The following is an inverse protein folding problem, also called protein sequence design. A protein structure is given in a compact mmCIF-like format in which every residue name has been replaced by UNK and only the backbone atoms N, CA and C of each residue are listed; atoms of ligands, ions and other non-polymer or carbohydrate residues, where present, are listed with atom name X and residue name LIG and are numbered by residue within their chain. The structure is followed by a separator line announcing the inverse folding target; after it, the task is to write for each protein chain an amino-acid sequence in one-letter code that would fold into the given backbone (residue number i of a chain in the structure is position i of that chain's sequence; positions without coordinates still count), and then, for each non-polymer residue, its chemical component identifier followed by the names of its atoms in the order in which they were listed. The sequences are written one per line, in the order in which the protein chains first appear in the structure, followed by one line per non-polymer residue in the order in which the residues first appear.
data_IF_069835638014
#
_entry.id   IF_069835638014
#
_cell.length_a   1.000
_cell.length_b   1.000
_cell.length_c   1.000
_cell.angle_alpha   90.00
_cell.angle_beta   90.00
_cell.angle_gamma   90.00
#
_symmetry.space_group_name_H-M   'P 1'
#
loop_
_entity.id
_entity.type
_entity.pdbx_description
1 polymer ?
#
# COMPACT_ATOMS: atom_id res chain seq x y z
N UNK A 1 -3.70 -7.69 -18.35
CA UNK A 1 -3.71 -7.06 -17.91
C UNK A 1 -2.90 -7.45 -16.20
N UNK A 2 -1.36 -6.74 -16.19
CA UNK A 2 -0.64 -6.76 -14.92
C UNK A 2 -0.42 -5.87 -13.79
N UNK A 3 -1.23 -5.92 -12.63
CA UNK A 3 -1.93 -5.27 -11.33
C UNK A 3 -0.66 -5.56 -10.73
N UNK A 4 0.28 -4.49 -9.86
CA UNK A 4 1.12 -4.17 -9.04
C UNK A 4 0.61 -4.12 -7.34
N UNK A 5 0.48 -5.22 -6.91
CA UNK A 5 -0.03 -4.31 -5.07
C UNK A 5 1.17 -5.03 -3.95
N UNK A 6 1.07 -3.72 -3.79
CA UNK A 6 2.18 -3.01 -2.57
C UNK A 6 1.32 -3.21 -1.73
N UNK A 7 2.22 -4.38 -0.49
CA UNK A 7 1.98 -4.61 0.99
C UNK A 7 0.17 -5.92 0.59
N UNK A 8 0.85 -6.63 -0.20
CA UNK A 8 -0.01 -7.65 -0.83
C UNK A 8 -0.17 -9.14 0.31
N UNK A 9 0.80 -9.29 1.55
CA UNK A 9 0.58 -10.13 2.20
C UNK A 9 -0.49 -10.56 3.39
N UNK A 10 -1.02 -9.48 3.83
CA UNK A 10 -2.30 -9.47 5.00
C UNK A 10 -3.00 -8.63 4.73
N UNK A 11 -4.66 -8.43 5.10
CA UNK A 11 -5.64 -8.06 5.21
C UNK A 11 -6.35 -7.25 4.13
N UNK A 12 -6.64 -6.15 4.08
CA UNK A 12 -6.47 -5.78 2.28
C UNK A 12 -6.26 -6.29 1.58
N UNK A 13 -4.57 -6.08 1.67
CA UNK A 13 -3.85 -6.14 0.25
C UNK A 13 -3.63 -7.95 -0.07
N UNK A 14 -3.71 -8.97 0.79
CA UNK A 14 -4.14 -10.02 0.39
C UNK A 14 -5.15 -10.29 0.23
N UNK A 15 -6.40 -9.55 0.18
CA UNK A 15 -8.21 -9.71 -0.05
C UNK A 15 -7.76 -9.33 -1.62
N UNK A 16 -7.64 -8.05 -1.68
CA UNK A 16 -7.33 -7.51 -3.27
C UNK A 16 -6.93 -8.36 -4.54
N UNK A 17 -5.17 -9.08 -3.91
CA UNK A 17 -4.75 -9.84 -4.75
C UNK A 17 -5.65 -11.14 -4.45
N UNK A 18 -6.37 -11.24 -4.21
CA UNK A 18 -7.34 -12.85 -4.36
C UNK A 18 -8.18 -12.36 -5.65
N UNK A 19 -9.20 -11.22 -5.27
CA UNK A 19 -10.39 -10.85 -6.16
C UNK A 19 -9.66 -10.39 -7.43
N UNK A 20 -8.32 -9.74 -7.63
CA UNK A 20 -7.58 -9.24 -8.74
C UNK A 20 -7.34 -10.50 -9.66
N UNK A 21 -6.57 -11.54 -8.69
CA UNK A 21 -6.50 -12.93 -9.56
C UNK A 21 -8.34 -13.41 -10.01
N UNK A 22 -9.32 -13.64 -8.81
CA UNK A 22 -10.17 -13.84 -9.28
C UNK A 22 -11.23 -13.53 -10.46
N UNK A 23 -10.85 -12.04 -11.09
CA UNK A 23 -11.46 -11.46 -12.03
C UNK A 23 -9.95 -12.10 -13.48
N UNK A 24 -9.37 -12.13 -13.30
CA UNK A 24 -8.42 -12.74 -14.07
C UNK A 24 -7.38 -12.26 -14.45
N UNK A 25 -6.65 -11.15 -13.46
CA UNK A 25 -5.52 -10.34 -14.05
C UNK A 25 -4.13 -11.15 -13.48
N UNK A 26 -3.13 -10.47 -13.98
CA UNK A 26 -1.75 -10.85 -13.43
C UNK A 26 -1.58 -10.11 -12.78
N UNK A 27 -0.76 -10.54 -11.12
CA UNK A 27 -0.76 -9.85 -10.12
C UNK A 27 0.79 -9.92 -9.69
N UNK A 28 1.52 -9.22 -9.67
CA UNK A 28 2.37 -9.00 -9.05
C UNK A 28 2.35 -8.40 -7.79
N UNK A 29 2.83 -9.61 -6.39
CA UNK A 29 2.36 -9.10 -5.03
C UNK A 29 3.72 -8.32 -4.61
N UNK A 30 4.20 -7.29 -4.34
CA UNK A 30 5.14 -6.79 -3.41
C UNK A 30 4.53 -6.82 -2.31
N UNK A 31 5.70 -7.54 -1.03
CA UNK A 31 5.96 -7.39 0.59
C UNK A 31 6.94 -7.86 0.81
N UNK A 32 7.32 -7.32 1.98
CA UNK A 32 8.46 -7.82 2.71
C UNK A 32 8.54 -9.25 2.81
N UNK A 33 7.29 -9.35 3.19
CA UNK A 33 6.64 -10.90 3.37
C UNK A 33 5.92 -11.90 2.29
N UNK A 34 6.09 -11.72 1.39
CA UNK A 34 5.45 -12.15 -0.22
C UNK A 34 5.72 -13.58 -0.92
N UNK A 35 6.50 -14.25 -0.03
CA UNK A 35 6.40 -15.84 0.19
C UNK A 35 5.78 -16.25 1.33
N UNK A 36 5.14 -15.51 2.39
CA UNK A 36 4.14 -16.10 2.79
C UNK A 36 2.55 -16.56 2.46
N UNK A 37 2.14 -15.82 1.43
CA UNK A 37 0.86 -15.56 0.58
C UNK A 37 1.17 -17.16 0.50
N UNK A 38 -0.14 -17.82 1.05
CA UNK A 38 -0.46 -19.35 0.52
C UNK A 38 -1.62 -19.10 -0.76
N UNK A 39 -1.52 -18.27 -1.20
CA UNK A 39 -2.23 -18.43 -2.63
C UNK A 39 -1.57 -19.13 -3.86
N UNK A 40 -1.86 -20.21 -4.29
CA UNK A 40 -1.38 -20.82 -5.43
C UNK A 40 -2.19 -20.23 -7.09
N UNK A 41 -1.59 -19.81 -7.46
CA UNK A 41 -2.08 -19.42 -8.83
C UNK A 41 -1.33 -18.78 -9.87
N UNK A 42 -1.05 -19.73 -11.07
CA UNK A 42 -0.49 -19.52 -12.25
C UNK A 42 0.10 -17.70 -12.68
N UNK A 43 -0.95 -16.90 -12.46
CA UNK A 43 -1.14 -15.55 -12.65
C UNK A 43 -0.36 -14.94 -11.69
N UNK A 44 -0.07 -15.36 -10.32
CA UNK A 44 0.60 -14.86 -9.39
C UNK A 44 2.07 -14.82 -8.86
N UNK A 45 2.60 -13.04 -9.17
CA UNK A 45 4.01 -13.32 -9.03
C UNK A 45 4.21 -12.90 -7.94
N UNK A 46 4.70 -13.40 -6.36
CA UNK A 46 4.93 -13.07 -5.44
C UNK A 46 6.70 -12.85 -5.11
N UNK A 47 6.61 -11.21 -4.78
CA UNK A 47 7.92 -10.77 -5.05
C UNK A 47 8.37 -10.19 -3.51
N UNK A 48 9.37 -11.01 -2.45
CA UNK A 48 9.57 -10.35 -1.55
C UNK A 48 10.40 -8.52 -1.80
N UNK A 49 10.19 -8.04 -1.35
CA UNK A 49 10.67 -6.12 -1.12
C UNK A 49 10.16 -5.07 -0.37
N UNK A 50 10.66 -4.48 0.02
CA UNK A 50 10.41 -3.20 0.66
C UNK A 50 9.82 -2.11 -0.09
N UNK A 51 8.89 -1.42 -0.22
CA UNK A 51 8.65 -0.24 -0.82
C UNK A 51 9.25 0.91 -0.33
N UNK A 52 9.99 1.00 0.31
CA UNK A 52 10.98 1.93 0.92
C UNK A 52 12.26 1.80 -0.22
N UNK A 53 12.19 0.66 -0.60
CA UNK A 53 13.51 0.69 -1.63
C UNK A 53 13.23 0.87 -3.09
N UNK A 54 14.18 1.71 -3.41
CA UNK A 54 13.64 1.92 -5.13
C UNK A 54 14.06 0.90 -5.53
N UNK A 55 14.94 0.07 -5.77
CA UNK A 55 15.36 -0.95 -6.72
C UNK A 55 14.15 -1.94 -6.74
N UNK A 56 13.74 -2.66 -5.34
CA UNK A 56 12.54 -3.19 -5.48
C UNK A 56 11.77 -2.51 -6.12
N UNK A 57 11.16 -1.43 -5.79
CA UNK A 57 10.11 -1.08 -6.54
C UNK A 57 9.65 -0.76 -8.21
N UNK A 58 11.24 -0.18 -8.56
CA UNK A 58 11.68 -0.20 -9.85
C UNK A 58 11.05 -1.71 -10.59
N UNK A 59 12.07 -2.69 -9.86
CA UNK A 59 12.24 -3.99 -10.27
C UNK A 59 10.09 -4.36 -10.32
N UNK A 60 9.88 -4.10 -9.54
CA UNK A 60 8.27 -4.68 -9.21
C UNK A 60 7.40 -3.79 -10.19
N UNK A 61 7.56 -2.68 -11.13
CA UNK A 61 7.30 -1.89 -11.81
C UNK A 61 7.33 -2.55 -13.48
N UNK A 62 8.17 -3.03 -13.28
CA UNK A 62 8.51 -3.76 -14.81
C UNK A 62 7.19 -5.02 -15.45
N UNK A 63 7.07 -4.20 -17.16
CA UNK A 63 5.43 -4.58 -17.31
C UNK A 63 3.84 -4.63 -16.44
N UNK A 64 4.41 -3.56 -15.55
CA UNK A 64 2.78 -3.10 -14.59
C UNK A 64 2.16 -2.45 -15.37
N UNK A 65 0.57 -2.57 -15.59
CA UNK A 65 -0.40 -1.27 -15.81
C UNK A 65 -1.03 -0.54 -14.94
N UNK A 66 -1.15 -1.09 -13.98
CA UNK A 66 -1.95 -0.18 -12.95
C UNK A 66 -0.88 -0.87 -11.32
N UNK A 67 -0.73 0.06 -10.51
CA UNK A 67 -0.59 -0.12 -9.36
C UNK A 67 -1.62 -0.05 -8.12
N UNK A 68 -1.81 -0.84 -7.21
CA UNK A 68 -2.32 -0.38 -6.22
C UNK A 68 -1.78 -0.97 -4.93
N UNK A 69 -2.01 0.64 -3.90
CA UNK A 69 -1.37 0.35 -2.64
C UNK A 69 -2.27 0.34 -1.35
N UNK A 70 -1.95 -1.10 -0.37
CA UNK A 70 -2.58 -1.39 0.69
C UNK A 70 -1.66 -1.48 1.76
N UNK A 71 -0.64 -0.39 1.99
CA UNK A 71 0.27 -0.58 3.37
C UNK A 71 -0.50 -0.19 4.01
N UNK A 72 0.00 -1.03 5.46
CA UNK A 72 -0.52 -0.64 6.97
C UNK A 72 0.27 -1.06 7.48
N UNK A 73 0.46 -0.50 8.66
CA UNK A 73 0.94 -0.38 10.04
C UNK A 73 1.07 -1.70 11.08
N UNK A 74 1.72 -2.51 11.51
CA UNK A 74 1.41 -3.25 12.48
C UNK A 74 1.14 -2.59 13.40
N UNK A 75 0.09 -3.78 14.76
CA UNK A 75 0.05 -2.67 16.18
C UNK A 75 1.00 -2.36 16.69
N UNK A 76 1.81 -3.20 16.42
CA UNK A 76 3.47 -3.02 17.44
C UNK A 76 3.79 -1.48 16.95
N UNK A 77 3.67 -1.12 16.19
CA UNK A 77 4.18 0.44 15.14
C UNK A 77 3.73 1.73 15.76
N UNK A 78 1.96 1.40 15.52
CA UNK A 78 1.06 2.23 16.27
C UNK A 78 1.94 3.32 17.22
N UNK A 79 2.12 3.61 18.42
CA UNK A 79 3.26 4.44 18.57
C UNK A 79 4.82 4.74 18.18
N UNK A 80 4.66 4.49 17.28
CA UNK A 80 5.99 4.96 16.73
C UNK A 80 6.25 6.38 15.67
N UNK A 81 6.74 6.46 15.15
CA UNK A 81 6.86 7.95 14.01
C UNK A 81 7.10 6.85 13.18
N UNK A 82 5.90 7.54 12.46
CA UNK A 82 5.32 6.65 11.04
C UNK A 82 5.47 7.22 9.76
N UNK A 83 6.34 7.28 9.04
CA UNK A 83 7.04 8.08 7.98
C UNK A 83 6.72 7.23 6.59
N UNK A 84 6.11 6.12 6.58
CA UNK A 84 6.19 4.37 6.28
C UNK A 84 5.58 5.02 4.84
N UNK A 85 3.98 5.44 4.89
CA UNK A 85 3.01 6.23 3.96
C UNK A 85 3.62 7.10 2.98
N UNK A 86 4.26 8.55 3.22
CA UNK A 86 4.76 9.45 2.73
C UNK A 86 6.13 8.52 2.23
N UNK A 87 6.43 8.39 2.13
CA UNK A 87 7.71 7.62 1.93
C UNK A 87 7.87 6.91 0.71
N UNK A 88 7.24 5.68 1.05
CA UNK A 88 6.82 4.75 0.11
C UNK A 88 6.10 5.22 -0.69
N UNK A 89 5.34 6.36 -0.65
CA UNK A 89 4.65 6.73 -2.02
C UNK A 89 5.46 8.04 -2.86
N UNK A 90 6.43 8.68 -2.12
CA UNK A 90 7.58 9.04 -2.71
C UNK A 90 8.40 8.80 -3.55
N UNK A 91 9.18 6.63 -3.01
CA UNK A 91 9.48 6.54 -3.69
C UNK A 91 9.18 5.78 -5.33
N UNK A 92 7.41 5.73 -5.40
CA UNK A 92 6.74 4.62 -5.61
C UNK A 92 6.61 5.81 -6.82
N UNK A 93 5.80 7.22 -7.16
CA UNK A 93 5.68 7.80 -8.01
C UNK A 93 6.89 8.80 -8.67
N UNK A 94 8.47 8.55 -8.05
CA UNK A 94 9.32 8.85 -8.46
C UNK A 94 9.48 7.56 -10.24
N UNK A 95 9.23 6.33 -9.54
CA UNK A 95 9.78 4.77 -10.04
C UNK A 95 8.50 4.60 -10.89
N UNK A 96 7.17 5.15 -10.82
CA UNK A 96 6.28 5.42 -11.75
C UNK A 96 6.42 5.95 -13.33
N UNK A 97 6.91 7.19 -13.00
CA UNK A 97 7.16 8.37 -13.71
C UNK A 97 8.25 7.96 -14.63
N UNK A 98 9.62 7.25 -13.97
CA UNK A 98 10.41 6.77 -15.31
C UNK A 98 9.91 5.35 -15.77
N UNK A 99 8.49 4.58 -15.38
CA UNK A 99 8.72 3.30 -16.17
C UNK A 99 7.51 3.23 -16.93
N UNK A 100 7.12 4.65 -16.99
CA UNK A 100 5.12 5.52 -17.68
C UNK A 100 4.43 4.94 -16.73
N UNK A 101 4.27 4.41 -16.44
CA UNK A 101 2.78 3.89 -15.38
C UNK A 101 2.25 5.38 -15.10
N UNK A 102 0.99 4.87 -15.13
CA UNK A 102 -0.07 6.55 -15.25
C UNK A 102 -1.09 5.97 -13.97
N UNK A 103 -0.97 4.46 -13.85
CA UNK A 103 -2.87 4.54 -12.80
C UNK A 103 -1.69 3.87 -11.48
N UNK A 104 -2.17 4.88 -10.44
CA UNK A 104 -2.35 4.39 -9.35
C UNK A 104 -3.49 4.63 -8.50
N UNK A 105 -4.00 3.31 -7.26
CA UNK A 105 -4.76 3.40 -6.79
C UNK A 105 -4.18 3.09 -5.26
N UNK A 106 -4.36 4.21 -3.85
CA UNK A 106 -3.71 4.30 -2.51
C UNK A 106 -5.18 4.08 -1.69
N UNK A 107 -4.74 3.13 -1.68
CA UNK A 107 -5.93 2.63 -0.12
C UNK A 107 -5.43 4.06 1.13
N UNK A 108 -6.05 5.21 0.95
CA UNK A 108 -6.07 6.30 2.66
C UNK A 108 -7.15 5.37 3.55
N UNK A 109 -6.74 5.76 4.54
CA UNK A 109 -7.51 5.86 6.40
C UNK A 109 -8.77 6.47 6.34
N UNK A 110 -10.22 6.37 6.58
CA UNK A 110 -10.64 7.25 7.24
C UNK A 110 -10.48 8.07 7.98
N UNK A 111 -10.71 9.39 8.14
CA UNK A 111 -9.85 10.29 9.06
C UNK A 111 -8.45 11.22 8.39
N UNK A 112 -7.69 10.50 7.24
CA UNK A 112 -6.66 11.30 6.32
C UNK A 112 -7.44 12.28 5.47
N UNK A 113 -6.36 13.49 5.07
CA UNK A 113 -6.89 14.59 4.27
C UNK A 113 -8.29 14.48 4.41
N UNK A 114 -9.24 15.15 3.66
CA UNK A 114 -10.60 16.13 3.47
C UNK A 114 -11.55 15.08 4.66
N UNK A 115 -11.06 13.95 4.69
CA UNK A 115 -12.04 13.30 5.95
C UNK A 115 -12.02 13.25 6.85
N UNK A 116 -10.85 13.87 7.74
CA UNK A 116 -10.95 14.63 8.95
C UNK A 116 -11.61 15.27 9.76
N UNK A 117 -12.45 16.21 8.38
CA UNK A 117 -13.59 16.40 8.97
C UNK A 117 -14.82 16.22 9.39
N UNK A 118 -14.96 14.95 8.79
CA UNK A 118 -16.14 13.84 9.46
C UNK A 118 -15.79 13.40 10.58
N UNK A 119 -15.11 13.99 11.15
CA UNK A 119 -14.52 13.09 12.67
C UNK A 119 -15.67 13.66 13.66
N UNK A 120 -16.53 13.48 14.33
CA UNK A 120 -16.88 14.19 15.81
C UNK A 120 -16.06 14.56 17.00
N UNK A 121 -16.02 15.48 16.98
CA UNK A 121 -15.22 15.94 18.20
C UNK A 121 -14.98 15.36 19.76
N UNK A 122 -16.08 14.56 19.54
CA UNK A 122 -16.13 13.61 21.16
C UNK A 122 -15.09 12.33 20.52
N UNK A 123 -15.15 11.98 18.94
CA UNK A 123 -14.16 11.05 19.12
C UNK A 123 -12.88 11.31 18.39
N UNK A 124 -12.85 12.46 18.27
CA UNK A 124 -11.35 13.22 17.87
C UNK A 124 -10.04 12.92 18.67
N UNK A 125 -10.90 13.21 19.85
CA UNK A 125 -9.57 13.31 21.49
C UNK A 125 -9.40 11.47 20.93
N UNK A 126 -9.58 10.29 21.41
CA UNK A 126 -8.94 9.25 21.47
C UNK A 126 -8.42 8.64 20.48
N UNK A 127 -8.86 8.61 19.24
CA UNK A 127 -8.63 8.83 18.17
C UNK A 127 -7.21 9.20 17.60
N UNK A 128 -7.14 10.29 18.05
CA UNK A 128 -5.99 11.32 17.87
C UNK A 128 -4.88 10.76 18.80
N UNK A 129 -4.97 9.98 19.72
CA UNK A 129 -3.79 9.39 20.97
C UNK A 129 -3.56 7.80 19.98
N UNK A 130 -4.65 7.28 19.59
CA UNK A 130 -4.30 6.01 19.46
C UNK A 130 -3.49 6.18 17.49
N UNK A 131 -3.67 7.14 16.83
CA UNK A 131 -4.05 6.78 15.62
C UNK A 131 -3.14 7.91 14.59
N UNK A 132 -3.50 9.14 15.65
CA UNK A 132 -2.71 10.22 14.85
C UNK A 132 -1.56 10.46 14.13
N UNK A 133 -0.41 9.89 14.94
CA UNK A 133 1.06 9.72 13.68
C UNK A 133 1.25 9.09 12.64
N UNK A 134 -0.07 7.93 12.78
CA UNK A 134 -0.16 7.39 11.22
C UNK A 134 -1.13 8.21 10.40
N UNK A 135 -2.20 8.25 10.48
CA UNK A 135 -2.99 9.66 9.93
C UNK A 135 -2.24 10.81 9.69
N UNK A 136 -1.61 11.10 10.20
CA UNK A 136 -0.71 12.39 9.88
C UNK A 136 0.53 12.15 8.83
N UNK A 137 0.59 10.99 8.71
CA UNK A 137 1.56 10.14 7.39
C UNK A 137 0.92 9.91 6.31
N UNK A 138 -0.22 9.77 6.71
CA UNK A 138 -1.42 9.49 5.28
C UNK A 138 -1.77 10.39 4.74
N UNK A 139 -2.14 11.43 5.75
CA UNK A 139 -2.56 12.69 4.71
C UNK A 139 -1.33 13.57 3.97
N UNK A 140 -0.17 13.11 4.61
CA UNK A 140 0.89 13.53 3.02
C UNK A 140 1.12 12.68 2.32
N UNK A 141 0.51 11.48 2.01
CA UNK A 141 0.52 10.44 1.37
C UNK A 141 -0.45 10.84 0.05
N UNK A 142 -1.40 11.37 0.45
CA UNK A 142 -2.18 12.77 -0.64
C UNK A 142 -1.79 13.80 -1.33
#
# INVERSE_FOLDING_TARGET
MRILIIGASKGIGLATTRQALAAGYDVRALARSATSIKLADTKLEKMPGDALNQQNVEAALAGVNVVIVTLGIGLGDLFKPVHLFSQATRVLIAAMKDKRVNRLIAITGFGAGDSQASISPLQRFPFKIVFGRAYDDKSRQE
#
